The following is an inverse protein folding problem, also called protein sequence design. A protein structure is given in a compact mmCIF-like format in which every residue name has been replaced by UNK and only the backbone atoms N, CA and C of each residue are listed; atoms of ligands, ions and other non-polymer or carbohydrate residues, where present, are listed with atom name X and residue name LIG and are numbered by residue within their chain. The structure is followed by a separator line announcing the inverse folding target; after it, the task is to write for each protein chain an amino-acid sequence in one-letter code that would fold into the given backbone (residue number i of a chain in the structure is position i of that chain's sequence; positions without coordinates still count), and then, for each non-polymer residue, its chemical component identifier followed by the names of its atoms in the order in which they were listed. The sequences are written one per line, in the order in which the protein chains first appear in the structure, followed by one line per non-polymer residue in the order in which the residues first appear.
data_IF_941884087547
#
_entry.id   IF_941884087547
#
_cell.length_a   1.000
_cell.length_b   1.000
_cell.length_c   1.000
_cell.angle_alpha   90.00
_cell.angle_beta   90.00
_cell.angle_gamma   90.00
#
_symmetry.space_group_name_H-M   'P 1'
#
loop_
_entity.id
_entity.type
_entity.pdbx_description
1 polymer ?
#
# COMPACT_ATOMS: atom_id res chain seq x y z
N UNK A 1 -14.59 -15.27 -30.27
CA UNK A 1 -14.05 -14.69 -29.24
C UNK A 1 -13.67 -13.29 -29.34
N UNK A 2 -14.83 -12.32 -28.56
CA UNK A 2 -14.49 -11.06 -29.21
C UNK A 2 -13.48 -10.64 -28.51
N UNK A 3 -12.41 -9.60 -29.12
CA UNK A 3 -11.19 -9.31 -28.41
C UNK A 3 -11.80 -8.10 -27.78
N UNK A 4 -11.74 -7.94 -26.29
CA UNK A 4 -12.45 -6.40 -25.63
C UNK A 4 -11.40 -5.58 -25.85
N UNK A 5 -12.61 -4.60 -27.03
CA UNK A 5 -11.82 -3.40 -27.50
C UNK A 5 -11.01 -2.79 -26.20
N UNK A 6 -10.19 -2.52 -26.30
CA UNK A 6 -9.35 -2.05 -24.73
C UNK A 6 -9.29 -0.64 -25.26
N UNK A 7 -10.76 0.46 -24.21
CA UNK A 7 -10.68 1.98 -24.12
C UNK A 7 -9.75 2.03 -23.42
N UNK A 8 -8.84 3.53 -23.80
CA UNK A 8 -7.92 4.70 -23.06
C UNK A 8 -8.79 5.08 -21.68
N UNK A 9 -8.40 5.29 -20.48
CA UNK A 9 -8.84 6.25 -19.54
C UNK A 9 -9.27 7.72 -20.08
N UNK A 10 -8.96 8.06 -21.31
CA UNK A 10 -9.18 9.42 -21.62
C UNK A 10 -10.42 9.60 -22.28
N UNK A 11 -11.00 8.31 -22.88
CA UNK A 11 -12.06 8.01 -23.25
C UNK A 11 -13.39 7.50 -22.84
N UNK A 12 -13.36 7.71 -21.55
CA UNK A 12 -14.32 7.29 -20.71
C UNK A 12 -15.03 8.13 -20.19
N UNK A 13 -16.39 7.99 -20.36
CA UNK A 13 -17.40 9.49 -20.16
C UNK A 13 -17.11 9.93 -18.20
N UNK A 14 -17.10 11.03 -18.24
CA UNK A 14 -16.97 11.27 -16.80
C UNK A 14 -17.72 10.30 -15.87
N UNK A 15 -18.81 9.94 -15.92
CA UNK A 15 -19.41 9.12 -14.83
C UNK A 15 -18.91 7.46 -14.28
N UNK A 16 -18.21 6.87 -16.18
CA UNK A 16 -17.87 5.70 -15.91
C UNK A 16 -16.30 5.91 -15.17
N UNK A 17 -15.41 6.85 -15.33
CA UNK A 17 -14.90 7.22 -14.71
C UNK A 17 -14.65 7.53 -13.25
N UNK A 18 -15.43 8.36 -13.18
CA UNK A 18 -15.96 8.81 -11.48
C UNK A 18 -15.95 7.57 -10.91
N UNK A 19 -17.25 6.29 -11.47
CA UNK A 19 -17.15 5.18 -10.85
C UNK A 19 -16.16 4.29 -10.84
N UNK A 20 -15.21 3.86 -11.82
CA UNK A 20 -14.00 3.38 -11.66
C UNK A 20 -13.37 4.20 -10.60
N UNK A 21 -12.90 5.29 -10.12
CA UNK A 21 -12.12 5.60 -9.37
C UNK A 21 -12.54 5.24 -7.95
N UNK A 22 -13.87 6.07 -7.54
CA UNK A 22 -14.48 5.86 -6.37
C UNK A 22 -14.23 4.19 -5.81
N UNK A 23 -14.73 3.50 -6.98
CA UNK A 23 -14.64 2.40 -6.92
C UNK A 23 -13.08 1.75 -5.72
N UNK A 24 -12.33 1.93 -7.48
CA UNK A 24 -10.54 1.57 -6.11
C UNK A 24 -9.99 2.33 -5.80
N UNK A 25 -10.77 3.64 -4.76
CA UNK A 25 -10.85 3.98 -3.95
C UNK A 25 -11.37 3.54 -2.68
N UNK A 26 -12.26 3.17 -2.76
CA UNK A 26 -13.02 1.89 -1.91
C UNK A 26 -12.19 0.62 -1.58
N UNK A 27 -11.19 0.07 -2.42
CA UNK A 27 -10.79 -0.71 -2.29
C UNK A 27 -9.71 -0.72 -1.65
N UNK A 28 -8.79 0.94 -2.14
CA UNK A 28 -8.00 1.14 -1.17
C UNK A 28 -8.14 1.26 -0.10
N UNK A 29 -9.19 1.79 0.65
CA UNK A 29 -10.02 1.81 2.06
C UNK A 29 -10.50 0.73 2.65
N UNK A 30 -10.51 -0.04 1.98
CA UNK A 30 -10.91 -1.27 2.66
C UNK A 30 -9.88 -2.37 2.98
N UNK A 31 -8.48 -2.41 2.25
CA UNK A 31 -7.50 -3.37 2.46
C UNK A 31 -6.64 -2.40 3.41
N UNK A 32 -6.53 -1.02 3.03
CA UNK A 32 -5.88 -0.04 4.58
C UNK A 32 -6.63 -0.54 6.29
N UNK A 33 -8.13 -0.86 6.16
CA UNK A 33 -8.76 -1.13 7.43
C UNK A 33 -8.22 -2.48 7.75
N UNK A 34 -8.16 -3.32 6.67
CA UNK A 34 -8.02 -5.11 7.06
C UNK A 34 -6.27 -4.68 7.58
N UNK A 35 -5.52 -4.58 6.50
CA UNK A 35 -4.01 -3.77 7.51
C UNK A 35 -4.06 -3.85 8.82
N UNK A 36 -4.54 -2.81 9.22
CA UNK A 36 -4.76 -1.89 10.64
C UNK A 36 -4.97 -3.30 11.78
N UNK A 37 -6.36 -3.92 11.26
CA UNK A 37 -6.86 -4.96 11.80
C UNK A 37 -5.81 -6.05 11.72
N UNK A 38 -5.20 -6.15 11.03
CA UNK A 38 -4.21 -7.75 10.92
C UNK A 38 -2.91 -7.32 11.99
N UNK A 39 -2.45 -5.72 11.87
CA UNK A 39 -1.62 -5.26 13.04
C UNK A 39 -1.82 -5.62 14.66
N UNK A 40 -2.87 -5.11 14.91
CA UNK A 40 -3.62 -5.56 15.87
C UNK A 40 -3.34 -7.17 16.55
N UNK A 41 -4.06 -8.05 15.48
CA UNK A 41 -3.92 -9.12 15.47
C UNK A 41 -3.08 -10.08 15.92
N UNK A 42 -1.69 -9.36 14.97
CA UNK A 42 0.01 -9.58 15.17
C UNK A 42 0.59 -9.28 16.54
N UNK A 43 0.16 -8.19 16.88
CA UNK A 43 0.84 -7.86 18.14
C UNK A 43 -0.24 -9.09 19.52
N UNK A 44 -1.38 -9.33 19.32
CA UNK A 44 -1.55 -10.45 20.00
C UNK A 44 -1.43 -11.54 19.97
N UNK A 45 -0.73 -11.92 18.85
CA UNK A 45 -0.27 -13.42 18.43
C UNK A 45 1.19 -13.70 19.40
N UNK A 46 1.59 -12.74 19.38
CA UNK A 46 3.04 -12.69 20.10
C UNK A 46 3.10 -12.78 21.23
N UNK A 47 1.67 -12.23 22.42
CA UNK A 47 1.48 -12.21 23.37
C UNK A 47 0.73 -13.30 23.98
N UNK A 48 0.37 -14.18 23.01
CA UNK A 48 -1.00 -15.36 23.00
C UNK A 48 -0.48 -16.81 22.67
N UNK A 49 0.95 -16.56 22.14
CA UNK A 49 1.73 -18.26 21.76
C UNK A 49 2.86 -17.94 22.32
N UNK A 50 3.28 -17.25 23.09
CA UNK A 50 4.86 -16.88 23.77
C UNK A 50 5.68 -17.29 22.34
N UNK A 51 5.67 -16.64 21.38
CA UNK A 51 6.39 -16.94 20.04
C UNK A 51 7.95 -16.27 20.41
N UNK A 52 9.10 -16.45 19.97
CA UNK A 52 10.29 -16.27 19.83
C UNK A 52 10.31 -14.49 19.09
N UNK A 53 11.34 -13.77 19.51
CA UNK A 53 11.47 -13.01 18.38
C UNK A 53 11.84 -12.85 16.99
N UNK A 54 12.56 -14.25 17.16
CA UNK A 54 13.36 -14.91 15.74
C UNK A 54 11.54 -15.19 14.94
N UNK A 55 11.44 -16.12 15.81
CA UNK A 55 9.62 -16.46 14.85
C UNK A 55 8.62 -15.32 14.74
N UNK A 56 8.61 -14.36 14.95
CA UNK A 56 8.33 -12.92 14.77
C UNK A 56 8.55 -12.35 13.38
N UNK A 57 9.67 -12.16 13.83
CA UNK A 57 10.84 -11.74 12.19
C UNK A 57 10.41 -13.04 11.68
N UNK A 58 10.62 -14.00 11.38
CA UNK A 58 10.17 -15.13 10.47
C UNK A 58 9.20 -14.54 9.57
N UNK A 59 7.51 -14.10 10.39
CA UNK A 59 6.38 -14.27 10.12
C UNK A 59 6.25 -12.78 9.24
N UNK A 60 7.08 -11.86 9.83
CA UNK A 60 7.20 -10.88 8.79
C UNK A 60 8.07 -10.60 7.43
N UNK A 61 9.20 -11.90 7.62
CA UNK A 61 9.69 -12.36 6.56
C UNK A 61 8.87 -12.50 5.56
N UNK A 62 8.22 -13.51 6.04
CA UNK A 62 6.95 -14.62 5.06
C UNK A 62 6.40 -14.09 4.53
N UNK A 63 5.82 -12.79 5.07
CA UNK A 63 4.76 -11.60 4.46
C UNK A 63 5.77 -10.84 3.42
N UNK A 64 6.95 -10.37 4.07
CA UNK A 64 7.74 -9.36 2.63
C UNK A 64 8.14 -10.28 1.83
N UNK A 65 8.91 -11.17 1.97
CA UNK A 65 8.85 -12.59 1.14
C UNK A 65 7.89 -12.62 0.30
N UNK A 66 6.80 -12.67 0.30
CA UNK A 66 5.41 -13.11 -0.66
C UNK A 66 5.62 -11.56 -1.29
N UNK A 67 5.32 -10.44 -1.14
CA UNK A 67 5.94 -9.63 -1.94
C UNK A 67 6.81 -9.29 -3.15
N UNK A 68 8.32 -9.49 -2.27
CA UNK A 68 9.21 -10.23 -3.46
C UNK A 68 9.21 -11.15 -4.76
N UNK A 69 8.23 -12.17 -3.90
CA UNK A 69 8.59 -13.29 -5.01
C UNK A 69 7.47 -13.62 -5.81
N UNK A 70 5.94 -12.92 -5.24
CA UNK A 70 5.31 -13.27 -5.88
C UNK A 70 4.67 -11.86 -6.64
N UNK A 71 5.13 -10.17 -6.55
CA UNK A 71 4.67 -9.16 -7.26
C UNK A 71 4.80 -9.04 -8.62
N UNK A 72 6.13 -9.92 -8.88
CA UNK A 72 6.22 -10.07 -10.61
C UNK A 72 5.54 -11.30 -11.22
N UNK A 73 5.30 -11.94 -10.60
CA UNK A 73 4.20 -13.15 -11.48
C UNK A 73 2.36 -12.21 -11.08
N UNK A 74 2.31 -11.73 -10.15
CA UNK A 74 1.06 -10.58 -10.58
C UNK A 74 1.22 -9.63 -11.50
N UNK A 75 2.28 -8.95 -11.89
CA UNK A 75 1.96 -8.43 -12.87
C UNK A 75 2.09 -9.58 -14.49
N UNK A 76 2.97 -10.12 -14.80
CA UNK A 76 3.02 -11.48 -15.64
C UNK A 76 1.24 -11.75 -15.83
N UNK A 77 0.74 -11.72 -14.54
CA UNK A 77 -1.09 -12.14 -14.90
C UNK A 77 -1.52 -11.44 -15.52
N UNK A 78 -1.32 -10.43 -14.58
CA UNK A 78 -2.32 -8.81 -14.33
C UNK A 78 -2.21 -8.69 -16.55
N UNK A 79 -1.05 -8.94 -17.24
CA UNK A 79 -0.58 -8.51 -18.50
C UNK A 79 -1.28 -9.40 -19.55
N UNK A 80 -1.49 -10.52 -19.06
CA UNK A 80 -2.44 -11.50 -19.78
C UNK A 80 -4.00 -11.36 -19.91
N UNK A 81 -4.24 -11.25 -18.62
CA UNK A 81 -5.54 -11.45 -18.39
C UNK A 81 -6.23 -10.11 -18.13
N UNK A 82 -5.73 -9.15 -17.66
CA UNK A 82 -6.03 -8.02 -17.14
C UNK A 82 -6.26 -7.12 -16.18
N UNK A 83 -7.01 -6.14 -15.66
CA UNK A 83 -7.01 -5.80 -14.53
C UNK A 83 -7.67 -6.17 -13.34
N UNK A 84 -8.88 -6.30 -13.90
CA UNK A 84 -9.99 -6.76 -13.41
C UNK A 84 -9.87 -8.06 -12.72
N UNK A 85 -8.97 -9.38 -13.43
CA UNK A 85 -8.97 -10.66 -13.48
C UNK A 85 -7.74 -10.98 -11.84
N UNK A 86 -6.80 -9.60 -12.15
CA UNK A 86 -5.83 -9.34 -11.16
C UNK A 86 -6.37 -9.41 -9.88
N UNK A 87 -7.28 -8.25 -9.84
CA UNK A 87 -8.07 -7.92 -8.75
C UNK A 87 -8.70 -9.30 -7.98
N UNK A 88 -9.27 -9.71 -8.47
CA UNK A 88 -10.27 -11.19 -8.01
C UNK A 88 -9.17 -12.04 -7.68
N UNK A 89 -7.68 -12.10 -8.49
CA UNK A 89 -6.87 -13.15 -8.18
C UNK A 89 -6.14 -12.46 -6.72
N UNK A 90 -6.08 -11.31 -6.32
CA UNK A 90 -5.47 -10.70 -5.20
C UNK A 90 -6.54 -11.01 -3.94
N UNK A 91 -7.76 -10.95 -4.05
CA UNK A 91 -9.17 -10.94 -3.04
C UNK A 91 -9.25 -11.90 -2.71
N UNK A 92 -8.99 -13.07 -3.79
CA UNK A 92 -9.29 -14.38 -3.41
C UNK A 92 -8.35 -15.27 -2.80
N UNK A 93 -6.77 -14.32 -3.22
CA UNK A 93 -5.63 -15.42 -2.51
C UNK A 93 -5.91 -14.75 -1.25
N UNK A 94 -6.07 -13.36 -1.13
CA UNK A 94 -6.21 -12.57 0.56
C UNK A 94 -7.38 -13.44 1.19
N UNK A 95 -8.41 -13.85 0.48
CA UNK A 95 -9.28 -14.63 1.50
C UNK A 95 -9.32 -15.91 2.02
N UNK A 96 -8.39 -16.37 1.06
CA UNK A 96 -7.89 -18.07 1.58
C UNK A 96 -7.01 -18.27 2.37
N UNK A 97 -5.92 -16.99 2.38
CA UNK A 97 -5.17 -17.18 3.53
C UNK A 97 -5.78 -16.91 4.54
N UNK A 98 -6.64 -16.03 4.58
CA UNK A 98 -7.53 -15.65 5.91
C UNK A 98 -7.82 -17.01 6.33
N UNK A 99 -8.83 -17.88 5.37
CA UNK A 99 -9.88 -19.17 6.16
C UNK A 99 -8.54 -19.87 6.42
N UNK A 100 -7.99 -19.97 5.73
CA UNK A 100 -6.29 -21.37 6.26
C UNK A 100 -6.19 -20.41 7.69
N UNK A 101 -6.24 -19.31 7.85
CA UNK A 101 -5.25 -18.87 9.21
C UNK A 101 -6.44 -19.47 10.55
N UNK A 102 -7.84 -19.94 10.39
CA UNK A 102 -8.59 -20.95 10.98
C UNK A 102 -8.17 -22.18 11.17
N UNK A 103 -7.78 -23.53 10.72
CA UNK A 103 -7.04 -24.36 11.05
C UNK A 103 -5.60 -24.06 11.41
N UNK A 104 -5.11 -23.33 11.16
CA UNK A 104 -3.35 -23.29 11.49
C UNK A 104 -3.53 -22.81 12.88
N UNK A 105 -4.59 -22.19 13.83
CA UNK A 105 -5.05 -21.25 14.72
C UNK A 105 -5.86 -22.63 15.98
N UNK A 106 -6.40 -23.40 15.36
CA UNK A 106 -6.89 -24.46 15.71
C UNK A 106 -5.98 -25.63 16.39
N UNK A 107 -4.54 -25.89 15.04
CA UNK A 107 -3.70 -27.05 15.67
C UNK A 107 -2.57 -26.25 16.01
N UNK A 108 -2.14 -24.64 16.01
CA UNK A 108 -1.47 -24.03 17.11
C UNK A 108 0.02 -24.32 16.39
N UNK A 109 0.05 -24.53 15.38
CA UNK A 109 1.66 -24.92 14.40
C UNK A 109 2.29 -23.76 13.69
N UNK A 110 3.11 -23.28 14.17
CA UNK A 110 4.41 -22.11 13.71
C UNK A 110 4.04 -21.99 11.94
N UNK A 111 4.49 -23.09 11.70
CA UNK A 111 3.84 -23.26 9.76
C UNK A 111 3.04 -23.24 9.38
N UNK A 112 1.65 -23.49 10.16
CA UNK A 112 0.65 -22.83 9.24
C UNK A 112 0.47 -21.30 9.51
N UNK A 113 0.66 -20.73 10.11
CA UNK A 113 0.60 -19.43 10.27
C UNK A 113 2.03 -18.81 9.41
N UNK A 114 3.07 -19.37 9.06
CA UNK A 114 3.89 -18.65 8.29
C UNK A 114 3.21 -18.71 6.49
N UNK A 115 2.96 -20.18 6.68
CA UNK A 115 2.21 -20.35 5.11
C UNK A 115 0.81 -19.19 4.79
N UNK A 116 0.04 -19.27 5.86
CA UNK A 116 -1.34 -18.60 5.62
C UNK A 116 -1.00 -17.11 5.31
N UNK A 117 0.16 -16.32 6.27
CA UNK A 117 0.63 -15.06 6.16
C UNK A 117 1.63 -15.10 4.88
N UNK A 118 2.05 -16.10 4.38
CA UNK A 118 2.25 -15.99 2.84
C UNK A 118 1.63 -15.61 1.62
N UNK A 119 0.25 -16.53 1.71
CA UNK A 119 -0.69 -16.80 1.29
C UNK A 119 -1.46 -14.92 0.90
N UNK A 120 -1.43 -14.88 2.27
CA UNK A 120 -2.32 -13.19 2.47
C UNK A 120 -1.04 -12.31 1.73
N UNK A 121 -0.13 -11.91 2.20
CA UNK A 121 1.25 -11.59 0.97
C UNK A 121 1.34 -11.47 -0.02
N UNK A 122 0.76 -12.41 -0.82
CA UNK A 122 0.80 -13.03 -2.15
C UNK A 122 -0.64 -12.05 -2.87
N UNK A 123 -1.66 -12.26 -1.73
CA UNK A 123 -2.77 -11.77 -2.30
C UNK A 123 -2.89 -10.53 -2.50
N UNK A 124 -2.27 -9.58 -1.21
CA UNK A 124 -1.77 -7.94 -1.07
C UNK A 124 -0.95 -7.46 -2.25
N UNK A 125 0.14 -8.21 -1.98
CA UNK A 125 1.24 -7.64 -3.72
C UNK A 125 0.64 -7.82 -4.85
N UNK A 126 -0.74 -8.76 -4.67
CA UNK A 126 -1.27 -8.69 -6.13
C UNK A 126 -2.47 -7.46 -6.43
N UNK A 127 -3.01 -7.29 -5.12
CA UNK A 127 -4.22 -6.25 -4.97
C UNK A 127 -3.25 -4.56 -5.15
N UNK A 128 -1.86 -4.41 -4.92
CA UNK A 128 -0.86 -3.37 -4.95
C UNK A 128 -0.52 -3.37 -5.98
N UNK A 129 -0.21 -3.93 -6.75
CA UNK A 129 0.38 -4.03 -8.51
C UNK A 129 -1.15 -3.38 -9.45
N UNK A 130 -1.85 -4.05 -8.88
CA UNK A 130 -3.27 -4.30 -9.56
C UNK A 130 -3.77 -2.26 -9.50
N UNK A 131 -4.01 -1.98 -8.35
CA UNK A 131 -4.95 -0.82 -7.77
C UNK A 131 -3.81 -0.35 -7.76
N UNK A 132 -2.46 0.27 -7.73
CA UNK A 132 -2.27 1.61 -8.34
C UNK A 132 -1.64 1.73 -9.25
N UNK A 133 -1.60 0.61 -9.86
CA UNK A 133 -1.50 0.58 -11.38
C UNK A 133 -2.41 1.39 -12.42
N UNK A 134 -4.09 0.70 -12.12
CA UNK A 134 -5.14 1.07 -12.46
C UNK A 134 -5.09 2.43 -12.28
N UNK A 135 -5.15 3.08 -10.96
CA UNK A 135 -5.66 3.98 -10.64
C UNK A 135 -4.78 5.81 -11.26
N UNK A 136 -3.24 5.09 -11.40
CA UNK A 136 -2.03 5.68 -12.27
C UNK A 136 -2.93 5.86 -13.78
N UNK A 137 -3.18 4.88 -14.40
CA UNK A 137 -4.02 4.69 -15.36
C UNK A 137 -5.03 5.19 -16.03
N UNK A 138 -5.75 5.22 -14.98
CA UNK A 138 -7.22 5.49 -15.33
C UNK A 138 -7.61 7.55 -15.21
N UNK A 139 -7.42 7.76 -16.48
CA UNK A 139 -8.06 8.86 -17.03
C UNK A 139 -6.06 10.02 -17.53
N UNK A 140 -6.07 11.13 -17.29
CA UNK A 140 -5.38 11.73 -17.78
C UNK A 140 -4.24 11.95 -17.23
N UNK A 141 -2.70 11.54 -18.28
CA UNK A 141 -1.26 11.34 -17.45
C UNK A 141 -1.26 12.46 -16.25
N UNK A 142 -1.28 13.43 -16.56
CA UNK A 142 -1.43 15.01 -15.57
C UNK A 142 -1.29 14.90 -14.00
N UNK A 143 -2.70 14.01 -14.06
CA UNK A 143 -3.36 14.29 -12.63
C UNK A 143 -3.05 12.91 -12.35
N UNK A 144 -2.24 11.79 -12.49
CA UNK A 144 -2.62 10.36 -12.12
C UNK A 144 -1.71 10.40 -10.73
N UNK A 145 -0.94 11.40 -10.44
CA UNK A 145 0.01 11.58 -8.94
C UNK A 145 -1.04 12.14 -7.81
N UNK A 146 -1.53 12.95 -8.40
CA UNK A 146 -2.89 13.54 -7.42
C UNK A 146 -3.87 12.28 -7.23
N UNK A 147 -4.30 11.69 -8.34
CA UNK A 147 -5.32 10.66 -8.02
C UNK A 147 -4.94 9.42 -7.36
N UNK A 148 -3.40 9.08 -7.52
CA UNK A 148 -2.91 8.31 -6.72
C UNK A 148 -2.93 8.04 -5.26
N UNK A 149 -2.29 9.94 -5.13
CA UNK A 149 -2.39 9.75 -3.77
C UNK A 149 -3.46 10.18 -3.11
N UNK A 150 -4.68 10.61 -3.67
CA UNK A 150 -5.77 10.77 -3.28
C UNK A 150 -6.17 9.62 -2.59
N UNK A 151 -6.47 8.49 -3.57
CA UNK A 151 -6.93 6.93 -3.01
C UNK A 151 -5.97 6.65 -2.20
N UNK A 152 -4.30 6.79 -2.05
CA UNK A 152 -3.63 6.35 -0.82
C UNK A 152 -4.27 7.09 0.71
N UNK A 153 -4.69 8.15 0.35
CA UNK A 153 -4.95 9.12 1.26
C UNK A 153 -6.31 8.33 2.67
N UNK A 154 -7.18 7.50 1.45
CA UNK A 154 -8.35 6.95 1.75
C UNK A 154 -7.65 5.77 2.71
N UNK A 155 -6.71 4.98 1.99
CA UNK A 155 -5.95 4.07 2.77
C UNK A 155 -5.08 4.56 3.83
N UNK A 156 -4.67 5.67 3.86
CA UNK A 156 -4.19 6.01 5.17
C UNK A 156 -4.99 5.94 6.26
N UNK A 157 -6.26 6.96 6.60
CA UNK A 157 -7.13 6.91 6.96
C UNK A 157 -7.92 5.86 7.63
N UNK A 158 -8.21 4.15 6.93
CA UNK A 158 -8.64 3.54 6.99
C UNK A 158 -7.64 2.88 8.07
N UNK A 159 -6.68 2.40 7.98
CA UNK A 159 -5.61 2.16 8.62
C UNK A 159 -5.17 2.58 10.18
N UNK A 160 -6.02 3.41 10.53
CA UNK A 160 -6.04 4.20 11.72
C UNK A 160 -7.04 3.46 12.13
N UNK A 161 -8.43 3.73 11.71
CA UNK A 161 -10.09 3.52 11.64
C UNK A 161 -10.13 2.18 12.55
N UNK A 162 -8.80 0.89 11.79
CA UNK A 162 -9.19 -0.59 12.12
C UNK A 162 -8.73 -0.72 13.61
N UNK A 163 -7.54 0.04 13.65
CA UNK A 163 -7.11 -0.39 14.96
C UNK A 163 -7.92 0.25 15.80
N UNK A 164 -8.19 1.24 16.07
CA UNK A 164 -9.19 1.98 16.78
C UNK A 164 -10.61 1.16 17.30
N UNK A 165 -10.94 0.97 15.85
CA UNK A 165 -12.83 -0.04 15.89
C UNK A 165 -11.91 -1.59 16.84
N UNK A 166 -10.96 -1.74 16.08
CA UNK A 166 -10.44 -3.45 16.64
C UNK A 166 -10.52 -3.77 18.07
N UNK A 167 -9.26 -2.65 18.66
CA UNK A 167 -9.01 -2.15 20.29
C UNK A 167 -10.11 -2.02 20.88
N UNK A 168 -11.63 -1.65 20.56
CA UNK A 168 -12.75 -0.69 21.52
C UNK A 168 -13.80 -2.00 21.07
N UNK A 169 -13.81 -2.78 20.30
CA UNK A 169 -14.87 -3.35 20.21
C UNK A 169 -14.45 -5.17 20.28
N UNK A 170 -12.97 -5.38 19.89
CA UNK A 170 -12.84 -7.05 20.00
C UNK A 170 -11.74 -7.03 21.35
N UNK A 171 -11.27 -6.05 21.33
CA UNK A 171 -10.27 -6.94 23.10
C UNK A 171 -10.50 -6.38 24.10
N UNK A 172 -11.57 -5.66 24.35
CA UNK A 172 -11.96 -4.93 25.76
C UNK A 172 -12.67 -6.67 26.45
N UNK A 173 -12.02 -6.80 27.42
CA UNK A 173 -12.66 -7.77 28.57
C UNK A 173 -12.26 -9.28 28.79
N UNK A 174 -13.14 -9.91 29.02
CA UNK A 174 -12.99 -11.18 29.11
C UNK A 174 -12.36 -11.98 27.91
N UNK A 175 -12.18 -11.45 26.45
CA UNK A 175 -12.00 -11.91 25.24
C UNK A 175 -10.72 -11.36 24.90
N UNK A 176 -9.51 -10.49 25.94
CA UNK A 176 -8.51 -9.95 25.93
C UNK A 176 -7.23 -11.04 25.92
N UNK A 177 -7.41 -12.11 25.96
CA UNK A 177 -6.38 -13.67 25.49
C UNK A 177 -7.19 -14.60 24.80
N UNK A 178 -8.32 -14.61 24.61
CA UNK A 178 -8.92 -16.13 24.31
C UNK A 178 -8.79 -16.03 22.28
N UNK A 179 -8.31 -16.99 21.69
CA UNK A 179 -7.85 -17.49 20.48
C UNK A 179 -8.87 -17.23 19.88
N UNK A 180 -10.17 -17.71 20.29
CA UNK A 180 -11.50 -17.90 19.52
C UNK A 180 -12.10 -16.46 19.09
N UNK A 181 -11.33 -15.42 19.69
CA UNK A 181 -11.20 -13.98 19.12
C UNK A 181 -10.94 -13.96 18.31
N UNK A 182 -9.99 -13.91 17.96
CA UNK A 182 -8.78 -13.96 16.35
C UNK A 182 -9.21 -14.78 15.81
N UNK A 183 -10.04 -15.78 15.82
CA UNK A 183 -10.32 -16.87 14.64
C UNK A 183 -11.18 -16.46 14.11
N UNK A 184 -12.28 -15.58 14.74
CA UNK A 184 -13.83 -14.94 14.16
C UNK A 184 -13.04 -13.27 13.82
N UNK A 185 -11.76 -13.00 13.92
CA UNK A 185 -11.73 -11.30 13.63
C UNK A 185 -11.23 -12.05 11.99
N UNK A 186 -10.58 -13.55 11.74
CA UNK A 186 -10.12 -13.41 10.45
C UNK A 186 -11.27 -14.22 9.65
N UNK A 187 -12.20 -14.63 10.20
CA UNK A 187 -13.45 -14.99 9.31
C UNK A 187 -14.16 -13.74 8.78
N UNK A 188 -14.35 -12.66 9.85
CA UNK A 188 -14.28 -10.93 9.35
C UNK A 188 -14.01 -10.99 8.13
N UNK A 189 -12.75 -10.78 8.15
CA UNK A 189 -11.81 -10.64 7.37
C UNK A 189 -12.04 -11.18 6.00
N UNK A 190 -12.05 -12.40 6.02
CA UNK A 190 -11.75 -13.75 4.89
C UNK A 190 -13.28 -13.26 4.32
N UNK A 191 -14.29 -13.20 5.21
CA UNK A 191 -15.88 -12.43 4.50
C UNK A 191 -16.13 -11.06 3.71
N UNK A 192 -15.26 -10.03 4.20
CA UNK A 192 -14.87 -8.69 3.65
C UNK A 192 -14.34 -8.89 2.19
N UNK A 193 -13.53 -9.82 2.28
CA UNK A 193 -12.89 -9.99 0.87
C UNK A 193 -13.37 -10.89 -0.03
N UNK A 194 -14.01 -11.93 0.48
CA UNK A 194 -15.48 -12.48 0.01
C UNK A 194 -16.34 -11.14 -1.01
N UNK A 195 -16.89 -10.68 0.11
CA UNK A 195 -17.88 -9.74 -0.35
C UNK A 195 -17.68 -8.62 -1.46
N UNK A 196 -16.58 -8.04 -1.02
CA UNK A 196 -15.57 -6.95 -2.35
C UNK A 196 -14.94 -7.30 -3.52
N UNK A 197 -14.49 -9.37 -3.35
CA UNK A 197 -14.38 -9.83 -4.58
C UNK A 197 -15.83 -10.27 -5.51
N UNK A 198 -17.18 -10.49 -4.81
CA UNK A 198 -18.35 -10.69 -5.39
C UNK A 198 -19.02 -9.17 -6.07
N UNK A 199 -18.73 -8.06 -5.49
CA UNK A 199 -19.07 -6.89 -5.51
C UNK A 199 -17.86 -6.39 -7.15
N UNK A 200 -16.91 -6.61 -7.32
CA UNK A 200 -16.13 -6.34 -8.23
C UNK A 200 -16.42 -7.00 -9.48
N UNK A 201 -17.07 -8.24 -8.99
CA UNK A 201 -17.67 -8.95 -10.14
C UNK A 201 -18.73 -8.36 -10.71
N UNK A 202 -20.12 -8.02 -10.46
CA UNK A 202 -20.86 -7.23 -10.83
C UNK A 202 -20.08 -5.43 -11.69
N UNK A 203 -19.27 -5.09 -10.44
CA UNK A 203 -18.79 -3.89 -11.27
C UNK A 203 -18.25 -4.09 -12.33
N UNK A 204 -18.93 -3.47 -13.50
CA UNK A 204 -17.90 -3.29 -14.39
C UNK A 204 -16.89 -2.09 -15.15
N UNK A 205 -15.61 -2.84 -14.59
CA UNK A 205 -14.65 -2.06 -14.18
C UNK A 205 -14.02 -1.97 -15.75
N UNK A 206 -13.77 -0.50 -16.48
CA UNK A 206 -13.18 -0.63 -18.04
C UNK A 206 -12.14 -1.08 -17.85
N UNK A 207 -11.59 -2.26 -18.59
CA UNK A 207 -10.46 -2.57 -18.78
C UNK A 207 -9.83 -1.92 -20.21
N UNK A 208 -8.43 -0.93 -18.97
CA UNK A 208 -7.29 -0.44 -19.68
C UNK A 208 -6.07 -1.27 -20.09
N UNK A 209 -6.09 -1.77 -21.69
CA UNK A 209 -5.63 -2.54 -22.18
C UNK A 209 -3.85 -1.51 -22.14
N UNK A 210 -2.77 -2.64 -22.33
CA UNK A 210 -1.44 -1.96 -22.42
C UNK A 210 -1.39 -1.61 -24.17
N UNK A 211 -1.89 -2.02 -25.09
CA UNK A 211 -2.00 -1.97 -26.36
C UNK A 211 -2.95 -0.78 -26.16
N UNK A 212 -4.03 -0.18 -26.29
CA UNK A 212 -4.55 1.03 -25.93
C UNK A 212 -3.69 1.89 -25.71
N UNK A 213 -3.07 1.91 -24.44
CA UNK A 213 -2.46 2.60 -23.56
C UNK A 213 -0.73 2.80 -24.79
N UNK A 214 -0.34 2.20 -25.62
CA UNK A 214 0.43 2.33 -26.76
C UNK A 214 0.09 2.87 -27.89
N UNK A 215 -1.33 2.59 -28.17
CA UNK A 215 -2.02 3.51 -28.97
C UNK A 215 -2.20 4.69 -28.84
N UNK A 216 -2.37 5.37 -27.69
CA UNK A 216 -2.32 6.44 -27.36
C UNK A 216 -0.93 7.53 -27.28
N UNK A 217 0.09 6.60 -26.90
CA UNK A 217 1.39 7.33 -26.65
C UNK A 217 1.99 7.47 -28.03
N UNK A 218 1.32 6.75 -28.83
CA UNK A 218 1.94 6.79 -31.01
C UNK A 218 1.11 7.66 -31.35
N UNK A 219 -0.02 8.09 -30.86
CA UNK A 219 -1.12 8.87 -31.45
C UNK A 219 -0.43 10.86 -31.04
N UNK A 220 0.06 10.54 -29.39
CA UNK A 220 0.69 11.51 -29.47
C UNK A 220 2.36 11.64 -29.85
N UNK A 221 2.76 11.10 -30.75
CA UNK A 221 3.82 11.06 -31.24
C UNK A 221 5.28 10.84 -30.71
N UNK A 222 4.88 10.11 -29.51
CA UNK A 222 6.15 9.50 -28.58
C UNK A 222 6.46 8.53 -29.04
N UNK A 223 7.61 7.79 -29.95
CA UNK A 223 8.03 6.68 -30.32
C UNK A 223 8.17 5.40 -29.41
N UNK A 224 7.11 4.56 -29.51
CA UNK A 224 7.49 3.70 -28.29
C UNK A 224 8.71 3.19 -28.81
N UNK A 225 9.87 3.45 -27.53
CA UNK A 225 10.56 2.62 -26.99
C UNK A 225 10.34 0.75 -26.43
N UNK A 226 9.89 0.39 -27.48
CA UNK A 226 9.57 -1.11 -27.53
C UNK A 226 11.32 -1.88 -27.28
N UNK A 227 11.86 -0.92 -27.03
CA UNK A 227 13.58 -1.81 -26.59
C UNK A 227 13.10 -2.67 -25.31
N UNK A 228 14.31 -3.29 -24.71
CA UNK A 228 13.99 -4.27 -23.91
C UNK A 228 13.99 -3.45 -22.45
N UNK A 229 12.68 -4.12 -21.29
CA UNK A 229 12.47 -3.43 -20.50
C UNK A 229 13.50 -3.32 -19.36
N UNK A 230 14.79 -3.22 -19.45
CA UNK A 230 16.15 -2.87 -18.78
C UNK A 230 16.38 -1.68 -19.34
N UNK A 231 16.24 -1.08 -20.58
CA UNK A 231 16.72 0.03 -20.59
C UNK A 231 15.87 1.42 -20.39
N UNK A 232 14.76 1.16 -19.71
CA UNK A 232 13.47 1.72 -19.29
C UNK A 232 14.19 2.06 -17.58
N UNK A 233 15.12 2.99 -17.75
CA UNK A 233 16.17 3.67 -16.14
C UNK A 233 15.24 4.45 -16.23
N UNK A 234 14.03 5.49 -16.24
CA UNK A 234 13.12 5.83 -15.59
C UNK A 234 11.99 4.92 -14.39
N UNK A 235 11.88 3.74 -15.17
CA UNK A 235 11.48 2.73 -13.75
C UNK A 235 12.86 1.80 -13.22
N UNK A 236 13.33 1.99 -13.19
CA UNK A 236 14.53 1.16 -12.96
C UNK A 236 14.77 2.23 -11.51
N UNK A 237 15.35 3.46 -12.28
CA UNK A 237 15.32 4.94 -11.11
C UNK A 237 14.38 4.64 -10.01
N UNK A 238 13.21 4.87 -10.61
CA UNK A 238 12.10 4.71 -10.07
C UNK A 238 11.65 3.66 -8.94
N UNK A 239 11.83 2.35 -8.91
CA UNK A 239 12.46 1.52 -8.19
C UNK A 239 13.25 1.57 -6.87
N UNK A 240 14.68 2.15 -7.67
CA UNK A 240 15.67 2.21 -6.46
C UNK A 240 14.90 3.27 -5.24
N UNK A 241 14.46 4.34 -5.73
CA UNK A 241 13.79 5.79 -5.07
C UNK A 241 13.06 4.96 -4.45
N UNK A 242 11.90 4.11 -4.82
CA UNK A 242 10.71 3.64 -3.92
C UNK A 242 11.42 2.58 -3.01
N UNK A 243 12.67 1.86 -3.42
CA UNK A 243 12.97 1.08 -2.44
C UNK A 243 13.78 1.85 -1.12
N UNK A 244 15.02 3.21 -1.80
CA UNK A 244 15.23 3.82 -0.37
C UNK A 244 14.13 4.52 0.32
N UNK A 245 13.11 4.93 -0.27
CA UNK A 245 11.78 5.72 0.22
C UNK A 245 11.47 4.76 1.51
N UNK A 246 10.80 3.19 0.48
CA UNK A 246 10.44 2.03 2.01
C UNK A 246 11.37 2.31 2.98
N UNK A 247 12.31 2.01 2.73
CA UNK A 247 13.41 1.85 3.78
C UNK A 247 13.51 2.84 4.63
N UNK A 248 13.53 4.28 4.44
CA UNK A 248 13.48 5.21 5.05
C UNK A 248 12.03 5.76 6.13
N UNK A 249 10.67 5.30 5.23
CA UNK A 249 10.02 5.08 5.91
C UNK A 249 9.62 4.63 7.51
N UNK A 250 9.66 3.02 6.87
CA UNK A 250 9.77 2.13 8.06
C UNK A 250 10.91 2.65 8.91
N UNK A 251 12.30 2.64 8.46
CA UNK A 251 13.30 2.60 9.34
C UNK A 251 12.72 4.22 10.58
N UNK A 252 11.91 5.16 10.08
CA UNK A 252 11.58 6.45 10.91
C UNK A 252 10.60 5.51 11.46
N UNK A 253 9.72 4.86 11.27
CA UNK A 253 8.52 4.78 11.78
C UNK A 253 8.74 3.73 12.88
N UNK A 254 9.50 2.44 12.78
CA UNK A 254 9.99 1.35 13.88
C UNK A 254 10.96 2.55 15.13
N UNK A 255 11.83 3.07 14.78
CA UNK A 255 12.58 3.79 15.58
C UNK A 255 11.89 4.99 16.14
N UNK A 256 10.94 5.33 15.94
CA UNK A 256 10.08 6.79 16.42
C UNK A 256 9.65 6.27 17.89
N UNK A 257 8.89 5.31 18.15
CA UNK A 257 8.50 5.37 19.60
C UNK A 257 9.71 5.36 20.57
N UNK A 258 11.04 4.58 20.25
CA UNK A 258 12.82 4.59 20.76
C UNK A 258 12.90 5.87 21.36
N UNK A 259 13.22 6.96 19.69
CA UNK A 259 13.59 8.23 19.58
C UNK A 259 12.73 9.09 20.66
N UNK A 260 11.40 8.84 20.77
CA UNK A 260 10.45 10.27 21.65
C UNK A 260 10.52 10.37 22.79
N UNK A 261 11.28 8.61 23.73
CA UNK A 261 11.32 8.15 25.21
C UNK A 261 12.37 8.93 25.44
N UNK A 262 13.46 8.97 24.20
CA UNK A 262 14.89 9.04 24.50
C UNK A 262 15.27 10.42 24.49
N UNK A 263 14.43 11.44 24.17
CA UNK A 263 14.46 12.91 24.01
C UNK A 263 14.77 13.76 25.41
N UNK A 264 14.71 12.60 26.68
CA UNK A 264 15.09 13.62 27.88
C UNK A 264 13.59 14.21 28.47
N UNK A 265 12.80 14.70 27.89
CA UNK A 265 11.45 15.38 28.05
C UNK A 265 10.38 14.47 29.08
N UNK A 266 10.76 13.62 29.63
CA UNK A 266 10.02 12.62 30.10
C UNK A 266 8.57 11.88 29.72
N UNK A 267 9.06 11.52 28.34
CA UNK A 267 7.55 10.69 27.82
C UNK A 267 7.70 9.75 28.33
N UNK A 268 6.14 8.87 28.58
CA UNK A 268 6.20 7.80 28.41
C UNK A 268 6.05 6.87 27.31
N UNK A 269 6.55 5.82 27.42
CA UNK A 269 6.17 5.03 26.39
C UNK A 269 4.39 4.85 25.96
N UNK A 270 3.68 5.25 26.87
CA UNK A 270 2.18 5.32 26.48
C UNK A 270 2.28 6.18 25.39
N UNK A 271 2.52 7.49 25.79
CA UNK A 271 2.89 9.22 25.54
C UNK A 271 3.30 8.78 23.82
N UNK A 272 4.64 8.39 23.93
CA UNK A 272 5.05 8.24 22.51
C UNK A 272 4.56 7.40 21.59
N UNK A 273 3.95 6.07 22.10
CA UNK A 273 3.03 5.70 21.06
C UNK A 273 1.50 6.39 20.54
N UNK A 274 1.55 6.94 21.69
CA UNK A 274 0.13 8.28 21.33
C UNK A 274 0.39 9.14 19.82
N UNK A 275 1.91 9.72 20.49
CA UNK A 275 2.42 10.78 19.59
C UNK A 275 2.72 9.95 18.20
N UNK A 276 3.52 8.85 18.30
CA UNK A 276 3.22 7.90 17.02
C UNK A 276 1.91 8.38 15.85
N UNK A 277 1.29 7.81 16.39
CA UNK A 277 -0.01 7.80 16.22
C UNK A 277 -0.68 9.53 15.23
N UNK A 278 -0.01 10.27 16.13
CA UNK A 278 -0.42 11.55 15.65
C UNK A 278 0.75 11.66 14.69
N UNK A 279 1.78 11.84 14.64
CA UNK A 279 2.75 11.50 13.51
C UNK A 279 1.75 10.98 11.84
N UNK A 280 1.55 9.73 12.13
CA UNK A 280 0.87 9.11 11.64
C UNK A 280 -0.68 9.61 10.59
N UNK A 281 -1.11 10.27 11.34
CA UNK A 281 -2.50 11.73 11.32
C UNK A 281 -1.54 12.45 10.21
N UNK A 282 -0.52 13.19 10.73
CA UNK A 282 -0.32 14.43 10.39
C UNK A 282 0.36 13.81 8.65
N UNK A 283 0.82 12.23 8.39
CA UNK A 283 1.14 12.19 7.29
C UNK A 283 -0.30 11.73 6.66
N UNK A 284 -0.95 11.36 7.22
CA UNK A 284 -2.41 11.08 6.24
C UNK A 284 -3.29 12.57 5.73
N UNK A 285 -3.05 13.91 6.50
CA UNK A 285 -3.27 15.03 6.44
C UNK A 285 -2.57 14.96 5.00
N UNK A 286 -1.24 15.74 5.44
CA UNK A 286 -0.07 15.55 4.47
C UNK A 286 -0.24 14.92 2.81
N UNK A 287 -1.19 13.78 2.70
CA UNK A 287 -1.83 13.65 1.64
C UNK A 287 -2.20 14.06 0.83
N UNK A 288 -3.99 13.98 1.96
CA UNK A 288 -4.96 15.08 1.38
C UNK A 288 -4.54 16.24 1.03
N UNK A 289 -3.29 17.31 1.61
CA UNK A 289 -3.54 18.35 0.69
C UNK A 289 -2.07 18.35 -0.11
N UNK A 290 -1.50 17.48 -0.37
CA UNK A 290 -0.82 16.95 -1.17
C UNK A 290 -1.27 16.99 -2.83
N UNK A 291 -2.78 16.21 -2.53
CA UNK A 291 -3.39 16.40 -3.50
C UNK A 291 -3.95 17.98 -4.25
N UNK A 292 -4.11 18.71 -3.52
CA UNK A 292 -4.20 20.18 -3.73
C UNK A 292 -3.11 19.99 -4.39
N UNK A 293 -2.29 20.58 -4.12
CA UNK A 293 -0.91 20.91 -4.36
C UNK A 293 -0.36 20.40 -5.75
N UNK A 294 -0.53 18.92 -5.77
CA UNK A 294 -0.06 18.31 -7.02
C UNK A 294 -1.17 18.58 -8.45
N UNK A 295 -2.56 19.24 -8.34
CA UNK A 295 -3.03 19.87 -8.84
C UNK A 295 -2.47 21.16 -9.12
N UNK A 296 -1.35 22.20 -8.88
CA UNK A 296 -0.87 23.49 -9.40
C UNK A 296 0.48 23.18 -10.05
N UNK A 297 1.27 21.96 -8.99
CA UNK A 297 2.41 22.07 -9.07
C UNK A 297 2.76 20.59 -9.79
N UNK A 298 3.96 20.48 -10.78
CA UNK A 298 4.51 19.62 -11.53
C UNK A 298 5.12 18.27 -10.47
N UNK A 299 4.25 17.08 -10.39
CA UNK A 299 4.49 15.94 -9.50
C UNK A 299 6.44 15.73 -9.62
N UNK A 300 7.11 15.88 -10.14
CA UNK A 300 8.47 15.71 -10.03
C UNK A 300 9.32 16.91 -9.37
N UNK A 301 9.26 18.15 -9.57
CA UNK A 301 9.46 19.17 -8.60
C UNK A 301 8.66 19.06 -7.09
N UNK A 302 7.51 18.60 -6.71
CA UNK A 302 7.15 18.21 -5.75
C UNK A 302 8.15 17.37 -5.01
N UNK A 303 8.09 16.14 -5.56
CA UNK A 303 8.86 14.77 -5.15
C UNK A 303 10.06 15.75 -4.82
N UNK A 304 11.22 16.38 -5.70
CA UNK A 304 12.32 17.08 -4.94
C UNK A 304 12.56 17.96 -3.58
N UNK A 305 11.37 18.83 -3.99
CA UNK A 305 11.25 19.65 -2.83
C UNK A 305 10.87 18.84 -1.23
N UNK A 306 9.74 18.22 -1.41
CA UNK A 306 9.80 17.14 -0.23
C UNK A 306 10.89 16.32 -0.17
N UNK A 307 11.65 15.51 -0.71
CA UNK A 307 12.58 14.95 -0.66
C UNK A 307 13.84 15.27 0.19
N UNK A 308 14.48 16.85 -0.49
CA UNK A 308 15.09 17.69 0.35
C UNK A 308 14.37 17.89 1.77
N UNK A 309 13.27 18.47 1.86
CA UNK A 309 12.29 18.81 3.25
C UNK A 309 12.65 17.33 3.88
N UNK A 310 12.54 15.71 3.77
CA UNK A 310 12.48 15.01 4.46
C UNK A 310 14.28 14.91 4.83
N UNK A 311 15.22 14.38 3.98
CA UNK A 311 16.71 14.89 4.54
C UNK A 311 17.02 16.17 5.44
N UNK A 312 16.21 16.77 5.38
CA UNK A 312 16.96 18.36 6.37
C UNK A 312 15.96 17.70 7.49
N UNK A 313 15.15 17.58 7.73
CA UNK A 313 14.42 17.28 8.98
C UNK A 313 15.10 15.97 9.52
N UNK A 314 15.50 14.36 8.64
CA UNK A 314 16.29 13.34 8.89
C UNK A 314 17.07 13.91 9.59
N UNK A 315 17.90 14.70 9.16
CA UNK A 315 19.06 15.47 9.73
C UNK A 315 19.14 16.07 11.26
N UNK A 316 17.79 17.22 11.20
CA UNK A 316 17.57 17.89 11.92
C UNK A 316 17.28 17.13 13.40
N UNK A 317 16.33 16.02 13.07
CA UNK A 317 16.02 14.74 14.14
C UNK A 317 17.13 13.90 14.77
N UNK A 318 18.03 13.62 14.12
CA UNK A 318 19.76 13.33 14.89
C UNK A 318 20.46 14.57 15.43
N UNK A 319 20.27 15.87 15.48
CA UNK A 319 20.83 16.81 15.73
C UNK A 319 20.07 17.36 17.15
N UNK A 320 18.56 17.79 17.36
CA UNK A 320 18.18 18.31 17.92
C UNK A 320 17.38 17.11 19.27
N UNK A 321 17.69 17.21 20.15
CA UNK A 321 16.91 16.94 21.16
C UNK A 321 15.57 18.23 21.58
N UNK A 322 14.50 16.89 22.67
CA UNK A 322 13.97 17.68 23.48
C UNK A 322 12.84 17.77 22.08
N UNK A 323 11.92 19.35 22.67
CA UNK A 323 10.18 19.41 21.35
C UNK A 323 10.65 19.53 20.47
N UNK A 324 11.96 20.06 20.34
CA UNK A 324 12.46 21.15 18.82
C UNK A 324 12.25 19.27 17.41
N UNK A 325 13.32 17.82 18.49
CA UNK A 325 13.24 16.88 17.71
C UNK A 325 11.92 16.19 17.31
N UNK A 326 10.99 16.51 18.13
CA UNK A 326 9.84 16.20 18.34
C UNK A 326 8.89 16.78 17.51
N UNK A 327 8.82 18.12 17.31
CA UNK A 327 8.46 18.87 16.29
C UNK A 327 8.93 18.69 14.45
N UNK A 328 10.37 18.22 14.64
CA UNK A 328 10.84 17.56 13.39
C UNK A 328 10.65 16.53 12.83
N UNK A 329 9.99 15.27 13.63
CA UNK A 329 9.30 14.17 13.59
C UNK A 329 8.01 14.35 12.83
N UNK A 330 7.36 15.20 12.71
CA UNK A 330 6.09 15.33 12.29
C UNK A 330 6.37 16.16 11.41
N UNK A 331 6.59 17.16 10.90
CA UNK A 331 7.51 17.56 9.71
C UNK A 331 8.00 16.51 8.69
N UNK A 332 9.02 15.53 9.26
CA UNK A 332 9.37 14.87 8.11
C UNK A 332 8.15 13.35 7.98
N UNK A 333 6.93 13.31 8.86
CA UNK A 333 6.04 12.44 8.10
C UNK A 333 4.78 13.47 7.55
N UNK A 334 5.07 14.26 7.67
CA UNK A 334 3.87 15.15 6.38
C UNK A 334 4.54 15.41 5.25
N UNK A 335 6.21 15.29 5.18
CA UNK A 335 6.52 15.76 4.01
C UNK A 335 7.09 14.27 3.17
N UNK A 336 6.72 13.15 3.89
CA UNK A 336 7.04 12.20 3.62
C UNK A 336 5.64 11.23 2.89
N UNK A 337 4.89 11.91 2.88
CA UNK A 337 3.18 11.87 3.10
C UNK A 337 2.87 11.05 1.15
N UNK A 338 3.44 12.24 0.42
CA UNK A 338 3.28 12.19 -0.72
C UNK A 338 4.26 11.22 -1.98
N UNK A 339 5.61 11.07 -1.25
CA UNK A 339 6.70 10.61 -1.89
C UNK A 339 6.16 9.27 -2.70
N UNK A 340 5.81 7.90 -2.38
CA UNK A 340 5.32 6.66 -3.14
C UNK A 340 4.71 7.24 -3.98
N UNK A 341 3.51 7.79 -3.98
CA UNK A 341 2.55 8.07 -4.88
C UNK A 341 3.15 8.62 -6.28
N UNK A 342 4.14 9.90 -5.43
CA UNK A 342 4.62 10.20 -7.15
C UNK A 342 6.10 9.40 -7.45
N UNK A 343 6.37 8.86 -6.83
CA UNK A 343 7.88 8.19 -7.27
C UNK A 343 7.02 6.90 -8.16
N UNK A 344 5.69 6.74 -7.84
CA UNK A 344 5.33 5.22 -8.41
C UNK A 344 5.21 5.83 -9.75
N UNK A 345 4.04 7.11 -9.53
CA UNK A 345 3.67 7.31 -11.16
C UNK A 345 4.50 8.36 -12.11
N UNK A 346 5.61 8.88 -11.38
CA UNK A 346 6.84 9.12 -11.90
C UNK A 346 7.69 8.15 -12.72
N UNK A 347 7.62 6.84 -12.34
CA UNK A 347 9.22 5.78 -12.16
C UNK A 347 7.44 4.77 -13.36
N UNK A 348 6.49 5.31 -13.31
CA UNK A 348 5.24 4.15 -14.21
C UNK A 348 4.69 5.08 -15.49
N UNK A 349 5.09 6.46 -15.24
CA UNK A 349 4.67 7.28 -16.84
C UNK A 349 5.26 6.79 -17.93
N UNK A 350 4.31 6.93 -18.87
CA UNK A 350 4.20 6.46 -20.38
C UNK A 350 5.37 5.11 -20.84
N UNK A 351 5.01 4.05 -19.63
CA UNK A 351 5.43 2.60 -19.92
C UNK A 351 5.33 2.04 -20.94
N UNK A 352 4.02 2.49 -21.56
CA UNK A 352 3.03 1.88 -22.46
C UNK A 352 2.74 0.22 -22.72
N UNK A 353 3.62 -0.41 -23.35
CA UNK A 353 3.58 -2.32 -22.97
C UNK A 353 3.81 -2.91 -21.82
N UNK A 354 4.75 -1.56 -21.23
CA UNK A 354 5.46 -1.61 -19.75
C UNK A 354 4.70 -1.62 -18.50
N UNK A 355 3.81 -1.07 -18.43
CA UNK A 355 3.12 -0.30 -17.36
C UNK A 355 2.80 -1.56 -16.68
N UNK A 356 2.29 -2.66 -16.83
CA UNK A 356 2.10 -3.81 -15.84
C UNK A 356 3.35 -4.20 -15.34
N UNK A 357 3.87 -4.38 -16.00
CA UNK A 357 5.39 -5.05 -15.82
C UNK A 357 6.48 -3.85 -14.69
N UNK A 358 6.16 -2.79 -15.03
CA UNK A 358 6.88 -1.44 -14.31
C UNK A 358 6.09 -1.30 -13.11
N UNK A 359 4.87 -1.36 -13.14
CA UNK A 359 4.08 -1.40 -11.58
C UNK A 359 4.60 -2.77 -10.51
N UNK A 360 4.55 -3.75 -11.29
CA UNK A 360 5.03 -4.80 -10.46
C UNK A 360 6.29 -5.00 -10.09
N UNK A 361 7.28 -3.99 -10.73
CA UNK A 361 8.37 -3.93 -10.31
C UNK A 361 8.38 -2.82 -9.03
N UNK A 362 8.15 -1.81 -9.40
CA UNK A 362 8.27 -0.83 -8.21
C UNK A 362 6.98 -1.27 -6.89
N UNK A 363 6.43 -2.15 -7.12
CA UNK A 363 5.25 -2.70 -5.82
C UNK A 363 6.11 -3.99 -5.41
N UNK A 364 7.19 -4.42 -6.14
CA UNK A 364 8.32 -5.44 -5.81
C UNK A 364 8.70 -5.13 -4.28
N UNK A 365 9.27 -3.57 -4.68
CA UNK A 365 9.58 -2.91 -3.35
C UNK A 365 8.59 -3.06 -2.12
N UNK A 366 8.70 -3.31 -0.71
CA UNK A 366 7.97 -3.93 0.45
C UNK A 366 7.79 -2.49 0.44
N UNK A 367 6.75 -2.51 1.48
CA UNK A 367 5.86 -1.59 2.02
C UNK A 367 5.40 -2.17 3.28
N UNK A 368 5.55 -1.24 5.07
CA UNK A 368 5.20 -2.00 6.24
C UNK A 368 3.72 -1.34 5.99
#
# INVERSE_FOLDING_TARGET
MVALKGTTGSQLSRARWAFAFFLVTTLFFTWGFAYGLLDVLNAHFQTVFGITKLQSTLLQLAYFGAYFVWAPWAGIFMRKYGYKKGIHLGLSLYSLGAIFFWPSARFQKYGGFVGSTFVIGCGLATLEVAANSYISVLGTPKYAAARLNFAQGFQGVASFAGPLIAGRWFFLGKNATTLDTVQWVYLGVAGLGLVLNIMFYFCDLPEITEEALADEIHEVGIEDDAGPFYKQYRCVFGWVAQTAYVGAQVGVASFAVNYLVDQGIGISQSRASNLLSYCQMTFTAGRFIGVVILNWIDPALLLSIYAVACSTFAICISQLNGQAGVGCLFMLFFFESICYPCIFTLGTKNLGVHTKRGSSLIVMVWRL
#
